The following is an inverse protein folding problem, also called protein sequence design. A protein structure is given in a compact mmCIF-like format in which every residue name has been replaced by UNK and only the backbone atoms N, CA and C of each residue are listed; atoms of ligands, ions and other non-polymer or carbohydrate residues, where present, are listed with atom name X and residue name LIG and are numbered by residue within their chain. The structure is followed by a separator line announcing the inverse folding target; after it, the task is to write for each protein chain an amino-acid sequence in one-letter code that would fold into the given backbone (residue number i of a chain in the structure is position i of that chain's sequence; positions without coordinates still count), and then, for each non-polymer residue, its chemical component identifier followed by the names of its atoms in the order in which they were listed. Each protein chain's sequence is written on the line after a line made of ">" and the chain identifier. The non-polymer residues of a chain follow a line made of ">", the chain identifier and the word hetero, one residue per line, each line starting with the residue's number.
data_IF_424973658216
#
_entry.id   IF_424973658216
#
_cell.length_a   1.000
_cell.length_b   1.000
_cell.length_c   1.000
_cell.angle_alpha   90.00
_cell.angle_beta   90.00
_cell.angle_gamma   90.00
#
_symmetry.space_group_name_H-M   'P 1'
#
loop_
_entity.id
_entity.type
_entity.pdbx_description
1 polymer ?
#
# COMPACT_ATOMS: atom_id res chain seq x y z
N UNK A 1 17.05 13.87 -32.23
CA UNK A 1 14.86 13.73 -31.50
C UNK A 1 15.25 13.62 -29.87
N UNK A 2 14.26 14.51 -28.85
CA UNK A 2 14.25 14.48 -27.91
C UNK A 2 13.08 13.38 -27.56
N UNK A 3 12.70 12.99 -26.77
CA UNK A 3 11.64 12.25 -25.84
C UNK A 3 11.06 12.96 -25.08
N UNK A 4 9.90 13.10 -25.18
CA UNK A 4 8.61 13.66 -23.85
C UNK A 4 7.91 12.45 -24.00
N UNK A 5 7.81 12.24 -22.58
CA UNK A 5 7.07 10.95 -22.14
C UNK A 5 6.74 10.92 -21.03
N UNK A 6 5.61 10.87 -20.19
CA UNK A 6 4.97 10.85 -18.84
C UNK A 6 5.90 9.72 -17.93
N UNK A 7 6.37 10.13 -16.90
CA UNK A 7 7.21 8.53 -16.22
C UNK A 7 6.94 9.23 -14.85
N UNK A 8 7.07 7.49 -14.53
CA UNK A 8 6.87 7.70 -12.91
C UNK A 8 7.93 6.55 -12.26
N UNK A 9 8.42 6.67 -10.87
CA UNK A 9 8.93 5.82 -10.70
C UNK A 9 8.40 5.25 -9.52
N UNK A 10 8.35 4.07 -8.82
CA UNK A 10 8.08 3.54 -7.15
C UNK A 10 9.49 2.50 -7.13
N UNK A 11 9.31 2.86 -5.76
CA UNK A 11 10.80 2.78 -4.86
C UNK A 11 10.30 2.18 -3.73
N UNK A 12 10.12 0.45 -3.55
CA UNK A 12 10.03 0.07 -2.29
C UNK A 12 11.65 -0.09 -1.63
N UNK A 13 11.55 0.36 -0.45
CA UNK A 13 12.64 0.47 0.61
C UNK A 13 12.85 -0.65 1.60
N UNK A 14 13.83 -1.45 1.42
CA UNK A 14 13.97 -2.54 2.80
C UNK A 14 14.39 -1.81 3.53
N UNK A 15 13.48 -2.37 4.83
CA UNK A 15 13.41 -2.01 6.19
C UNK A 15 14.15 -3.32 7.25
N UNK A 16 14.99 -2.76 8.54
CA UNK A 16 15.74 -3.35 9.45
C UNK A 16 15.37 -2.78 10.64
N UNK A 17 15.07 -3.23 11.64
CA UNK A 17 15.09 -2.33 13.13
C UNK A 17 16.31 -3.20 13.35
N UNK A 18 17.55 -3.27 13.73
CA UNK A 18 18.39 -2.97 14.16
C UNK A 18 18.77 -3.80 15.73
N UNK A 19 19.07 -4.24 16.02
CA UNK A 19 18.93 -5.58 17.37
C UNK A 19 17.43 -5.87 17.59
N UNK A 20 16.54 -6.20 16.75
CA UNK A 20 15.31 -6.39 16.53
C UNK A 20 15.04 -6.78 15.29
N UNK A 21 15.57 -8.41 15.11
CA UNK A 21 15.51 -9.06 13.49
C UNK A 21 14.19 -9.60 13.80
N UNK A 22 13.37 -9.64 14.63
CA UNK A 22 11.65 -9.97 14.81
C UNK A 22 11.00 -9.37 14.37
N UNK A 23 11.22 -7.82 14.88
CA UNK A 23 10.20 -7.05 14.34
C UNK A 23 9.26 -6.87 12.72
N UNK A 24 8.24 -6.82 13.05
CA UNK A 24 7.20 -6.71 12.35
C UNK A 24 7.50 -6.01 11.08
N UNK A 25 7.78 -6.18 9.79
CA UNK A 25 8.19 -5.08 8.60
C UNK A 25 6.82 -4.61 8.33
N UNK A 26 5.37 -5.03 8.66
CA UNK A 26 4.65 -4.33 7.89
C UNK A 26 4.42 -3.22 8.79
N UNK A 27 4.53 -3.29 10.22
CA UNK A 27 4.31 -2.46 11.43
C UNK A 27 5.16 -1.51 11.39
N UNK A 28 6.63 -1.92 10.99
CA UNK A 28 7.84 -0.69 11.12
C UNK A 28 7.73 -0.17 9.72
N UNK A 29 7.29 -0.31 8.96
CA UNK A 29 7.00 0.39 7.18
C UNK A 29 5.56 1.36 8.00
N UNK A 30 4.66 1.09 8.60
CA UNK A 30 3.68 1.93 8.92
C UNK A 30 4.08 2.78 9.58
N UNK A 31 5.14 2.88 10.59
CA UNK A 31 6.07 3.51 11.52
C UNK A 31 6.50 4.66 10.81
N UNK A 32 7.32 4.39 9.93
CA UNK A 32 7.81 5.04 9.00
C UNK A 32 7.14 6.47 8.07
N UNK A 33 5.95 5.65 7.44
CA UNK A 33 5.15 6.59 6.30
C UNK A 33 4.00 7.08 7.56
N UNK A 34 3.94 6.83 8.90
CA UNK A 34 2.93 7.50 10.07
C UNK A 34 3.76 8.64 10.25
N UNK A 35 5.15 8.70 10.88
CA UNK A 35 6.36 9.44 10.94
C UNK A 35 6.38 10.74 10.30
N UNK A 36 6.17 10.66 8.94
CA UNK A 36 6.04 11.29 7.87
C UNK A 36 4.79 12.32 7.64
N UNK A 37 3.84 11.82 8.01
CA UNK A 37 2.47 12.50 7.97
C UNK A 37 2.44 13.12 9.12
N UNK A 38 3.22 13.03 10.53
CA UNK A 38 3.16 13.10 11.92
C UNK A 38 4.12 14.76 11.46
N UNK A 39 4.90 14.64 11.12
CA UNK A 39 6.31 15.79 10.94
C UNK A 39 5.94 16.67 9.60
N UNK A 40 4.82 16.03 8.64
CA UNK A 40 5.03 17.29 7.25
C UNK A 40 3.20 18.16 7.66
N UNK A 41 3.34 18.95 8.32
CA UNK A 41 2.52 19.72 8.75
C UNK A 41 1.63 20.27 7.77
N UNK A 42 1.37 19.38 6.74
CA UNK A 42 0.90 19.49 5.37
C UNK A 42 -0.42 18.79 6.02
N UNK A 43 -1.66 18.91 5.52
CA UNK A 43 -3.08 18.78 5.20
C UNK A 43 -3.12 17.26 4.81
N UNK A 44 -1.52 16.73 4.37
CA UNK A 44 -1.29 15.48 3.34
C UNK A 44 -3.20 14.62 3.62
N UNK A 45 -3.41 14.00 2.01
CA UNK A 45 -4.92 13.59 1.83
C UNK A 45 -4.35 12.26 2.60
N UNK A 46 -5.13 11.45 3.43
CA UNK A 46 -5.30 10.22 3.56
C UNK A 46 -5.83 9.63 2.11
N UNK A 47 -5.29 9.46 1.60
CA UNK A 47 -6.19 8.51 0.14
C UNK A 47 -6.09 6.76 1.10
N UNK A 48 -7.41 6.71 0.15
CA UNK A 48 -7.54 5.35 0.88
C UNK A 48 -7.52 4.18 -0.61
N UNK A 49 -7.09 2.93 -0.48
CA UNK A 49 -6.70 2.26 -1.15
C UNK A 49 -8.11 1.90 -2.32
N UNK A 50 -8.19 2.10 -3.54
CA UNK A 50 -9.73 1.83 -4.22
C UNK A 50 -9.72 0.07 -4.69
N UNK A 51 -10.57 -0.55 -4.38
CA UNK A 51 -10.48 -2.02 -4.69
C UNK A 51 -12.16 -1.94 -5.54
N UNK A 52 -12.60 -0.94 -6.27
CA UNK A 52 -13.47 -1.08 -6.81
C UNK A 52 -13.50 -2.24 -8.31
N UNK A 53 -11.88 -2.24 -9.01
CA UNK A 53 -11.77 -3.17 -9.86
C UNK A 53 -11.43 -4.40 -9.73
N UNK A 54 -11.51 -4.77 -8.41
CA UNK A 54 -10.78 -6.19 -7.41
C UNK A 54 -12.13 -7.03 -7.52
N UNK A 55 -12.04 -8.50 -7.85
CA UNK A 55 -12.77 -9.27 -7.84
C UNK A 55 -12.26 -10.44 -7.39
N UNK A 56 -11.49 -10.88 -6.28
CA UNK A 56 -10.72 -12.00 -6.01
C UNK A 56 -11.87 -13.46 -5.96
N UNK A 57 -12.80 -13.21 -6.13
CA UNK A 57 -13.89 -14.10 -5.72
C UNK A 57 -14.42 -14.93 -7.19
N UNK A 58 -13.71 -14.37 -8.11
CA UNK A 58 -14.41 -14.30 -9.29
C UNK A 58 -13.03 -14.82 -10.23
N UNK A 59 -13.69 -16.72 -10.58
CA UNK A 59 -12.65 -16.93 -11.38
C UNK A 59 -12.66 -17.37 -12.74
N UNK A 60 -11.56 -17.52 -12.99
CA UNK A 60 -11.50 -16.99 -14.25
C UNK A 60 -12.32 -18.02 -15.21
N UNK A 61 -12.06 -19.44 -14.49
CA UNK A 61 -12.97 -20.26 -15.39
C UNK A 61 -14.51 -20.11 -15.79
N UNK A 62 -15.05 -18.54 -15.33
CA UNK A 62 -16.32 -17.86 -15.35
C UNK A 62 -17.34 -18.44 -14.25
N UNK A 63 -17.21 -18.57 -13.09
CA UNK A 63 -17.66 -19.04 -11.79
C UNK A 63 -17.58 -17.97 -10.89
N UNK A 64 -17.83 -17.83 -10.03
CA UNK A 64 -17.98 -16.79 -8.82
C UNK A 64 -18.23 -17.37 -7.64
N UNK A 65 -17.63 -17.54 -6.72
CA UNK A 65 -17.30 -17.72 -5.18
C UNK A 65 -17.92 -17.13 -4.27
N UNK A 66 -18.86 -17.81 -3.33
CA UNK A 66 -19.77 -16.88 -2.64
C UNK A 66 -19.33 -16.55 -1.08
N UNK A 67 -19.08 -15.40 -1.14
CA UNK A 67 -18.24 -14.85 -0.15
C UNK A 67 -18.08 -15.45 1.17
N UNK A 68 -19.07 -15.68 1.46
CA UNK A 68 -19.51 -16.45 2.81
C UNK A 68 -18.53 -17.53 3.12
N UNK A 69 -19.00 -18.56 1.61
CA UNK A 69 -17.86 -20.01 2.16
C UNK A 69 -16.61 -19.49 1.67
N UNK A 70 -15.96 -18.37 1.23
CA UNK A 70 -14.50 -17.89 1.02
C UNK A 70 -13.72 -18.06 1.81
N UNK A 71 -12.55 -18.42 2.15
CA UNK A 71 -11.61 -18.09 3.02
C UNK A 71 -11.16 -16.62 3.44
N UNK A 72 -10.95 -16.21 4.40
CA UNK A 72 -10.87 -15.04 4.59
C UNK A 72 -9.22 -14.15 3.86
N UNK A 73 -8.27 -14.94 3.76
CA UNK A 73 -7.12 -15.25 3.02
C UNK A 73 -7.54 -14.43 1.41
N UNK A 74 -8.62 -15.30 1.12
CA UNK A 74 -9.10 -14.82 -0.11
C UNK A 74 -9.33 -13.43 -0.22
N UNK A 75 -9.74 -12.61 0.45
CA UNK A 75 -10.72 -11.50 0.24
C UNK A 75 -10.23 -10.33 0.30
N UNK A 76 -8.82 -9.88 -0.51
CA UNK A 76 -7.97 -9.23 -0.85
C UNK A 76 -8.67 -7.86 -1.55
N UNK A 77 -10.20 -7.97 -1.25
CA UNK A 77 -10.79 -6.33 -1.39
C UNK A 77 -11.15 -5.59 -0.44
N UNK A 78 -10.29 -6.22 0.66
CA UNK A 78 -10.73 -5.42 1.85
C UNK A 78 -9.38 -4.64 1.94
N UNK A 79 -9.48 -3.34 2.39
CA UNK A 79 -8.72 -2.30 3.27
C UNK A 79 -7.94 -2.83 4.79
N UNK A 80 -6.72 -3.16 4.57
CA UNK A 80 -5.66 -3.46 5.97
C UNK A 80 -5.70 -2.34 6.86
N UNK A 81 -5.82 -1.08 6.24
CA UNK A 81 -5.78 -0.13 6.55
C UNK A 81 -4.25 0.77 6.96
N UNK A 82 -3.50 -0.06 6.17
CA UNK A 82 -2.13 0.22 5.73
C UNK A 82 -2.06 1.78 5.39
N UNK A 83 -0.74 2.07 6.37
CA UNK A 83 -0.72 3.80 5.72
C UNK A 83 -0.50 4.31 4.36
N UNK A 84 -1.35 5.04 3.96
CA UNK A 84 -1.00 5.70 2.56
C UNK A 84 -1.49 6.97 2.88
N UNK A 85 -0.55 7.67 1.83
CA UNK A 85 -0.76 9.61 1.70
C UNK A 85 -0.33 10.09 0.60
N UNK A 86 -1.30 10.57 0.15
CA UNK A 86 -0.31 12.01 -1.04
C UNK A 86 0.53 12.88 -0.53
N UNK A 87 1.68 13.14 -0.92
CA UNK A 87 2.41 14.11 -0.61
C UNK A 87 2.58 15.48 -1.80
N UNK A 88 2.88 16.85 -0.78
CA UNK A 88 2.63 18.39 -1.38
C UNK A 88 3.59 18.16 -2.70
N UNK A 89 4.56 17.19 -2.96
CA UNK A 89 5.47 17.29 -4.45
C UNK A 89 4.61 16.38 -5.35
N UNK A 90 3.39 15.87 -4.99
CA UNK A 90 2.50 14.83 -6.04
C UNK A 90 2.58 13.27 -5.96
N UNK A 91 3.87 12.92 -4.76
CA UNK A 91 4.11 12.06 -4.65
C UNK A 91 3.43 11.13 -4.08
N UNK A 92 3.27 9.74 -4.05
CA UNK A 92 2.46 9.39 -2.90
C UNK A 92 3.15 8.35 -1.78
N UNK A 93 3.23 8.28 -0.62
CA UNK A 93 3.95 7.79 0.18
C UNK A 93 3.28 6.76 1.05
N UNK A 94 3.43 5.25 0.85
CA UNK A 94 2.69 4.50 1.51
C UNK A 94 3.55 2.87 2.15
N UNK A 95 2.47 2.10 2.69
CA UNK A 95 3.14 0.64 2.63
C UNK A 95 2.47 -0.56 1.56
N UNK A 96 3.60 -0.87 1.21
CA UNK A 96 3.67 -2.06 0.44
C UNK A 96 3.52 -3.21 0.86
N UNK A 97 2.45 -3.88 1.05
CA UNK A 97 2.82 -5.23 1.80
C UNK A 97 3.66 -4.67 3.04
N UNK A 98 5.40 -5.07 3.02
CA UNK A 98 6.08 -5.49 4.23
C UNK A 98 7.10 -4.16 3.77
N UNK A 99 6.61 -3.19 3.35
CA UNK A 99 7.94 -2.05 2.82
C UNK A 99 7.35 -0.76 2.40
N UNK A 100 7.65 0.37 3.14
CA UNK A 100 7.83 1.56 2.78
C UNK A 100 8.20 1.91 1.24
N UNK A 101 7.08 2.51 0.68
CA UNK A 101 7.23 2.78 -0.72
C UNK A 101 6.53 4.02 -0.70
N UNK A 102 7.49 4.66 -1.84
CA UNK A 102 7.76 6.37 -2.72
C UNK A 102 7.60 6.23 -4.47
#
# INVERSE_FOLDING_TARGET
>A
MSVRRVMGIETEYGISVPGQPGANAMVTSSQVVNAYLAASAARARRARWDFEEENPLRDARGFDLAREVADPTQLTDEDLGLANVILTNGARLYVDHAHPEY
#
